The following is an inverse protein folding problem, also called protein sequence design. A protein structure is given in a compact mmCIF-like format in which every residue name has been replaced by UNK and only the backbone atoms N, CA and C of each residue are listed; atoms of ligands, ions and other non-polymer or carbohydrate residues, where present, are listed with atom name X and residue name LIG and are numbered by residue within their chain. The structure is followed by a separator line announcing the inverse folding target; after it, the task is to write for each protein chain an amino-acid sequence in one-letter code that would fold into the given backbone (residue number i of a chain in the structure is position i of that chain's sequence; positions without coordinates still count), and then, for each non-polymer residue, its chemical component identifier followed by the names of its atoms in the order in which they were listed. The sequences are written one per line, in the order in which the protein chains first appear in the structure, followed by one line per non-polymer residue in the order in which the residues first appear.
data_IF_471149671248
#
_entry.id   IF_471149671248
#
_cell.length_a   1.000
_cell.length_b   1.000
_cell.length_c   1.000
_cell.angle_alpha   90.00
_cell.angle_beta   90.00
_cell.angle_gamma   90.00
#
_symmetry.space_group_name_H-M   'P 1'
#
loop_
_entity.id
_entity.type
_entity.pdbx_description
1 polymer ?
#
# COMPACT_ATOMS: atom_id res chain seq x y z
N UNK A 1 5.76 -13.73 -5.82
CA UNK A 1 5.71 -13.44 -4.06
C UNK A 1 6.67 -14.37 -3.67
N UNK A 2 7.41 -13.90 -3.03
CA UNK A 2 8.72 -14.03 -1.95
C UNK A 2 7.94 -14.47 -0.39
N UNK A 3 7.66 -15.94 -0.11
CA UNK A 3 6.86 -16.30 0.99
C UNK A 3 7.92 -16.15 2.34
N UNK A 4 9.00 -16.75 2.47
CA UNK A 4 10.20 -16.30 3.35
C UNK A 4 10.27 -15.55 3.62
N UNK A 5 10.71 -14.35 2.84
CA UNK A 5 10.81 -12.41 3.55
C UNK A 5 9.63 -12.42 3.93
N UNK A 6 7.95 -12.65 3.22
CA UNK A 6 7.07 -12.19 4.04
C UNK A 6 6.58 -12.48 5.66
N UNK A 7 7.10 -13.81 5.81
CA UNK A 7 7.19 -14.62 6.83
C UNK A 7 8.37 -13.67 8.07
N UNK A 8 9.43 -13.56 7.45
CA UNK A 8 10.15 -12.64 8.00
C UNK A 8 10.00 -11.89 8.96
N UNK A 9 9.32 -11.07 7.87
CA UNK A 9 8.68 -9.14 8.00
C UNK A 9 7.61 -9.50 9.68
N UNK A 10 7.20 -10.42 10.15
CA UNK A 10 6.08 -10.88 10.46
C UNK A 10 6.73 -10.56 12.02
N UNK A 11 7.85 -10.62 12.09
CA UNK A 11 8.71 -11.02 13.51
C UNK A 11 9.13 -9.78 13.96
N UNK A 12 9.56 -9.11 13.19
CA UNK A 12 9.62 -7.36 13.77
C UNK A 12 8.92 -6.41 13.28
N UNK A 13 8.01 -6.38 12.56
CA UNK A 13 7.13 -5.84 11.83
C UNK A 13 5.81 -5.35 12.46
N UNK A 14 5.08 -4.31 12.15
CA UNK A 14 4.09 -4.39 12.90
C UNK A 14 3.34 -3.52 11.36
N UNK A 15 3.61 -2.99 10.54
CA UNK A 15 2.91 -2.62 9.27
C UNK A 15 3.68 -3.25 7.98
N UNK A 16 3.58 -3.54 7.48
CA UNK A 16 4.12 -3.57 5.63
C UNK A 16 3.29 -2.82 4.51
N UNK A 17 4.16 -1.83 3.69
CA UNK A 17 3.66 -1.03 3.02
C UNK A 17 4.01 -1.38 1.42
N UNK A 18 3.08 -1.61 0.30
CA UNK A 18 3.35 -1.60 -0.90
C UNK A 18 3.26 -0.31 -1.89
N UNK A 19 3.87 -0.33 -2.69
CA UNK A 19 4.35 0.89 -3.74
C UNK A 19 3.96 -0.01 -5.06
N UNK A 20 3.19 0.30 -5.74
CA UNK A 20 2.92 0.11 -6.91
C UNK A 20 2.34 0.92 -7.88
N UNK A 21 3.35 1.06 -9.36
CA UNK A 21 2.65 1.30 -10.58
C UNK A 21 1.67 1.20 -11.27
N UNK A 22 0.17 0.41 -10.70
CA UNK A 22 -0.66 0.08 -11.21
C UNK A 22 -1.92 0.44 -10.43
N UNK A 23 -3.00 -0.10 -10.45
CA UNK A 23 -4.08 -0.36 -9.79
C UNK A 23 -4.33 -0.60 -8.34
N UNK A 24 -4.72 -0.21 -7.61
CA UNK A 24 -5.01 -1.27 -6.64
C UNK A 24 -6.21 -2.44 -6.64
N UNK A 25 -6.71 -2.22 -7.30
CA UNK A 25 -7.81 -3.29 -7.77
C UNK A 25 -7.52 -4.61 -8.86
N UNK A 26 -7.53 -5.97 -7.87
CA UNK A 26 -6.43 -7.15 -8.52
C UNK A 26 -5.16 -7.06 -8.45
N UNK A 27 -4.74 -5.91 -7.97
CA UNK A 27 -3.13 -5.26 -7.79
C UNK A 27 -2.05 -6.28 -7.10
N UNK A 28 -0.81 -6.11 -6.82
CA UNK A 28 0.09 -6.29 -6.12
C UNK A 28 0.27 -5.88 -4.46
N UNK A 29 -0.80 -5.27 -4.15
CA UNK A 29 -0.76 -4.96 -2.93
C UNK A 29 -1.62 -6.18 -2.21
N UNK A 30 -3.03 -6.11 -2.92
CA UNK A 30 -4.54 -7.30 -2.70
C UNK A 30 -3.67 -8.53 -2.55
N UNK A 31 -2.56 -8.93 -3.13
CA UNK A 31 -1.84 -10.45 -2.99
C UNK A 31 -0.97 -10.17 -1.78
N UNK A 32 -0.31 -9.10 -0.90
CA UNK A 32 -0.03 -9.37 0.04
C UNK A 32 -0.77 -8.76 1.18
N UNK A 33 -1.83 -8.38 0.87
CA UNK A 33 -2.81 -7.93 2.16
C UNK A 33 -3.84 -9.61 2.14
N UNK A 34 -4.15 -10.09 1.28
CA UNK A 34 -4.11 -11.73 1.16
C UNK A 34 -3.64 -12.79 1.65
N UNK A 35 -2.22 -12.57 1.75
CA UNK A 35 -1.06 -13.18 2.24
C UNK A 35 -0.98 -13.02 3.70
N UNK A 36 -1.09 -11.90 4.44
CA UNK A 36 -1.47 -11.70 5.59
C UNK A 36 -3.15 -11.36 6.34
N UNK A 37 -4.02 -11.90 5.68
CA UNK A 37 -5.00 -11.68 5.89
C UNK A 37 -5.51 -12.42 7.30
N UNK A 38 -5.25 -13.55 7.07
CA UNK A 38 -5.32 -14.32 8.77
C UNK A 38 -4.21 -13.88 9.72
N UNK A 39 -3.08 -13.09 9.55
CA UNK A 39 -2.04 -12.76 10.66
C UNK A 39 -2.34 -11.70 11.42
N UNK A 40 -1.71 -10.62 12.18
CA UNK A 40 -1.61 -10.06 12.88
C UNK A 40 -0.36 -8.56 12.21
N UNK A 41 -0.42 -8.78 10.55
CA UNK A 41 0.29 -7.85 10.26
C UNK A 41 -0.64 -6.78 9.42
N UNK A 42 -0.40 -5.53 9.68
CA UNK A 42 -0.84 -4.55 8.91
C UNK A 42 -0.82 -4.10 8.12
N UNK A 43 -1.63 -3.95 6.82
CA UNK A 43 -0.64 -3.88 4.84
C UNK A 43 -2.00 -2.38 4.83
N UNK A 44 -0.66 -1.48 4.15
CA UNK A 44 -1.06 -0.58 3.18
C UNK A 44 -0.64 -0.43 2.07
N UNK A 45 -1.70 -0.64 1.14
CA UNK A 45 -1.58 -0.82 -0.24
C UNK A 45 -1.64 0.80 -1.08
N UNK A 46 -0.72 0.96 -1.87
CA UNK A 46 -0.35 2.30 -2.19
C UNK A 46 -0.42 2.35 -3.71
N UNK A 47 -1.28 2.79 -4.58
CA UNK A 47 -1.37 2.66 -6.05
C UNK A 47 -2.75 3.63 -6.35
N UNK A 48 -2.89 3.18 -7.73
CA UNK A 48 -3.65 3.88 -8.71
C UNK A 48 -5.41 3.46 -8.20
N UNK A 49 -6.49 4.64 -7.73
CA UNK A 49 -7.50 3.64 -7.99
C UNK A 49 -8.27 3.61 -9.57
N UNK A 50 -8.89 2.64 -9.55
CA UNK A 50 -9.31 2.19 -10.75
C UNK A 50 -10.50 3.17 -11.30
N UNK A 51 -10.32 4.72 -12.15
CA UNK A 51 -10.42 5.25 -12.75
C UNK A 51 -10.05 5.81 -13.85
N UNK A 52 -10.80 6.08 -14.69
CA UNK A 52 -10.55 6.94 -16.45
C UNK A 52 -9.82 8.18 -15.78
N UNK A 53 -8.75 8.72 -15.75
CA UNK A 53 -8.40 10.42 -15.52
C UNK A 53 -8.49 11.59 -16.55
N UNK A 54 -8.67 10.97 -17.80
CA UNK A 54 -8.70 11.93 -18.98
C UNK A 54 -8.20 13.44 -18.51
N UNK A 55 -6.74 13.02 -18.72
CA UNK A 55 -5.95 14.15 -19.24
C UNK A 55 -5.68 15.01 -17.50
N UNK A 56 -5.54 14.37 -16.58
CA UNK A 56 -5.98 15.02 -15.16
C UNK A 56 -3.99 14.81 -15.28
N UNK A 57 -3.40 16.03 -14.29
CA UNK A 57 -2.49 15.87 -14.14
C UNK A 57 -1.65 15.32 -13.01
N UNK A 58 -0.65 14.56 -13.17
CA UNK A 58 -0.23 13.40 -12.42
C UNK A 58 -0.12 13.95 -11.36
N UNK A 59 0.24 15.08 -10.92
CA UNK A 59 0.64 15.53 -9.26
C UNK A 59 -0.86 15.55 -8.72
N UNK A 60 -1.73 16.06 -9.42
CA UNK A 60 -3.26 15.85 -8.84
C UNK A 60 -3.71 14.70 -8.60
N UNK A 61 -3.25 13.57 -9.49
CA UNK A 61 -3.49 12.13 -8.96
C UNK A 61 -2.53 11.52 -8.12
N UNK A 62 -1.70 11.74 -7.92
CA UNK A 62 -0.48 11.21 -7.03
C UNK A 62 -0.92 12.36 -5.69
N UNK A 63 -1.70 13.46 -5.82
CA UNK A 63 -2.61 14.14 -4.46
C UNK A 63 -3.84 12.96 -4.35
N UNK A 64 -4.04 12.60 -4.85
CA UNK A 64 -5.71 11.90 -4.58
C UNK A 64 -5.64 10.60 -4.27
N UNK A 65 -4.08 10.38 -5.17
CA UNK A 65 -4.39 8.66 -4.61
C UNK A 65 -3.12 8.42 -3.73
N UNK A 66 -2.95 9.65 -2.81
CA UNK A 66 -1.79 9.33 -1.27
C UNK A 66 -0.06 8.70 -1.91
N UNK A 67 0.05 9.26 -3.03
CA UNK A 67 0.80 8.79 -3.85
C UNK A 67 2.68 9.83 -3.66
N UNK A 68 2.51 10.80 -2.83
CA UNK A 68 3.47 11.38 -2.56
C UNK A 68 3.95 11.18 -1.55
N UNK A 69 5.35 11.45 -1.04
CA UNK A 69 5.94 10.91 0.25
C UNK A 69 5.43 11.32 1.71
N UNK A 70 5.28 12.91 1.31
CA UNK A 70 4.39 13.18 2.69
C UNK A 70 3.31 12.51 3.08
N UNK A 71 2.69 12.40 1.81
CA UNK A 71 1.11 11.52 2.18
C UNK A 71 1.19 10.10 2.45
N UNK A 72 2.42 9.67 1.95
CA UNK A 72 2.76 7.93 2.53
C UNK A 72 3.04 8.09 3.51
N UNK A 73 3.81 8.82 3.91
CA UNK A 73 4.46 8.99 5.65
C UNK A 73 3.43 9.40 6.63
N UNK A 74 2.61 10.17 6.14
CA UNK A 74 1.54 10.19 7.15
C UNK A 74 0.56 8.91 7.59
N UNK A 75 0.19 8.33 6.03
CA UNK A 75 -0.62 7.16 6.76
C UNK A 75 -0.18 6.22 7.34
N UNK A 76 1.03 5.86 7.10
CA UNK A 76 1.96 4.86 7.68
C UNK A 76 1.95 5.55 9.52
N UNK A 77 2.31 6.69 9.74
CA UNK A 77 2.04 7.09 11.47
C UNK A 77 0.68 7.10 11.56
N UNK A 78 -0.29 7.57 11.31
CA UNK A 78 -1.68 7.70 11.72
C UNK A 78 -1.88 5.86 12.28
N UNK A 79 -1.29 4.49 11.17
CA UNK A 79 -1.63 3.14 11.39
C UNK A 79 -0.29 3.17 12.74
N UNK A 80 0.70 3.61 12.83
CA UNK A 80 1.10 3.39 14.04
C UNK A 80 1.22 3.84 15.60
N UNK A 81 0.99 5.21 15.29
CA UNK A 81 0.39 5.75 16.44
C UNK A 81 -1.32 5.31 16.73
N UNK A 82 -1.66 4.47 16.25
CA UNK A 82 -3.32 3.97 16.77
C UNK A 82 -2.86 2.56 17.19
#
# INVERSE_FOLDING_TARGET
MDKDLLNELQENHKVVITLEDGILDGGFGEKISRFYGDKNMRVLNFGATKEFTDSVPLRELYERYHLSEDLIIADIKKVLEN
#
